data_IF_631123091408
#
_entry.id   IF_631123091408
#
_cell.length_a   1.000
_cell.length_b   1.000
_cell.length_c   1.000
_cell.angle_alpha   90.00
_cell.angle_beta   90.00
_cell.angle_gamma   90.00
#
_symmetry.space_group_name_H-M   'P 1'
#
loop_
_entity.id
_entity.type
_entity.pdbx_description
1 polymer ?
#
# COMPACT_ATOMS: atom_id res chain seq x y z
N UNK A 1 13.18 -6.95 -3.47
CA UNK A 1 11.81 -6.51 -2.69
C UNK A 1 12.46 -4.81 -2.55
N UNK A 2 12.93 -4.17 -1.91
CA UNK A 2 13.61 -2.88 -1.98
C UNK A 2 13.55 -2.34 -3.03
N UNK A 3 14.00 -2.92 -4.17
CA UNK A 3 14.08 -2.52 -5.68
C UNK A 3 12.82 -2.78 -6.64
N UNK A 4 11.81 -3.04 -6.10
CA UNK A 4 10.52 -3.46 -6.81
C UNK A 4 9.83 -2.32 -5.77
N UNK A 5 10.04 -2.33 -5.04
CA UNK A 5 9.27 -0.49 -3.88
C UNK A 5 9.79 0.52 -4.53
N UNK A 6 11.00 0.63 -4.78
CA UNK A 6 11.93 1.89 -5.01
C UNK A 6 10.98 2.15 -6.62
N UNK A 7 10.85 1.48 -7.67
CA UNK A 7 9.68 2.04 -8.47
C UNK A 7 8.79 2.58 -8.19
N UNK A 8 8.10 2.71 -6.98
CA UNK A 8 6.59 3.31 -6.82
C UNK A 8 7.21 4.66 -6.73
N UNK A 9 8.15 5.15 -6.90
CA UNK A 9 8.66 6.67 -6.65
C UNK A 9 8.90 7.12 -7.95
N UNK A 10 9.20 6.51 -9.10
CA UNK A 10 9.32 6.92 -10.17
C UNK A 10 7.65 6.98 -11.15
N UNK A 11 7.85 7.67 -12.10
CA UNK A 11 6.55 7.73 -13.15
C UNK A 11 5.64 6.43 -13.26
N UNK A 12 4.51 6.54 -12.60
CA UNK A 12 4.06 4.96 -12.09
C UNK A 12 2.60 5.11 -12.74
N UNK A 13 1.96 3.65 -12.95
CA UNK A 13 0.91 3.44 -13.39
C UNK A 13 -0.61 3.72 -12.43
N UNK A 14 -1.35 4.31 -12.90
CA UNK A 14 -2.45 4.90 -11.74
C UNK A 14 -3.16 3.84 -10.81
N UNK A 15 -2.69 2.25 -11.52
CA UNK A 15 -3.09 1.31 -10.26
C UNK A 15 -2.01 0.57 -9.79
N UNK A 16 -1.34 0.42 -8.33
CA UNK A 16 -0.38 -0.83 -7.87
C UNK A 16 -1.74 -1.64 -7.39
N UNK A 17 -0.61 -2.95 -7.18
CA UNK A 17 -1.28 -3.92 -6.67
C UNK A 17 0.23 -4.57 -6.38
N UNK A 18 0.25 -4.75 -5.07
CA UNK A 18 0.82 -4.76 -4.17
C UNK A 18 0.80 -6.25 -3.12
N UNK A 19 1.69 -6.87 -2.93
CA UNK A 19 1.63 -8.32 -2.10
C UNK A 19 2.62 -7.93 -1.19
N UNK A 20 1.71 -7.92 0.39
CA UNK A 20 2.76 -7.82 1.67
C UNK A 20 4.13 -6.62 1.38
N UNK A 21 3.91 -5.57 1.28
CA UNK A 21 4.67 -4.44 0.88
C UNK A 21 5.80 -3.84 2.00
N UNK A 22 5.18 -4.30 3.38
CA UNK A 22 5.57 -4.00 4.34
C UNK A 22 6.95 -4.60 5.19
N UNK A 23 6.57 -6.10 3.98
CA UNK A 23 8.13 -6.87 4.93
C UNK A 23 9.57 -5.95 4.75
N UNK A 24 10.40 -6.39 5.79
CA UNK A 24 11.30 -6.04 6.12
C UNK A 24 12.06 -4.81 5.82
N UNK A 25 10.98 -3.93 6.15
CA UNK A 25 10.74 -2.16 6.39
C UNK A 25 11.10 -2.18 8.04
N UNK A 26 11.56 -0.91 8.59
CA UNK A 26 11.55 -0.61 10.03
C UNK A 26 10.51 0.67 9.95
N UNK A 27 10.14 1.01 11.27
CA UNK A 27 9.50 1.48 11.39
C UNK A 27 8.59 3.27 10.35
N UNK A 28 10.21 2.99 10.18
CA UNK A 28 10.66 5.18 9.42
C UNK A 28 9.87 4.21 8.30
N UNK A 29 10.43 3.13 7.47
CA UNK A 29 10.48 2.91 5.90
C UNK A 29 8.67 2.69 6.04
N UNK A 30 8.06 1.89 7.15
CA UNK A 30 6.74 1.74 7.06
C UNK A 30 5.88 2.84 6.64
N UNK A 31 6.23 4.05 7.95
CA UNK A 31 5.60 5.57 7.81
C UNK A 31 5.69 6.45 6.27
N UNK A 32 7.01 6.23 5.44
CA UNK A 32 6.94 6.62 4.72
C UNK A 32 6.49 6.11 3.36
N UNK A 33 6.21 4.72 3.56
CA UNK A 33 5.39 4.24 2.38
C UNK A 33 4.09 4.41 2.30
N UNK A 34 3.64 4.17 3.93
CA UNK A 34 2.03 4.41 3.82
C UNK A 34 1.50 5.77 3.31
N UNK A 35 2.50 6.96 3.82
CA UNK A 35 2.13 8.57 3.14
C UNK A 35 2.20 8.15 1.92
N UNK A 36 3.25 7.62 1.34
CA UNK A 36 3.55 7.51 0.15
C UNK A 36 2.28 6.59 -0.66
N UNK A 37 1.62 5.88 -0.06
CA UNK A 37 0.90 4.98 -1.10
C UNK A 37 -0.61 5.93 -1.06
N UNK A 38 -0.75 6.84 0.48
CA UNK A 38 -1.89 7.22 0.57
C UNK A 38 -2.19 8.46 -0.32
N UNK A 39 -0.78 9.66 -0.52
CA UNK A 39 -0.59 10.52 -1.78
C UNK A 39 -0.52 10.16 -3.37
N UNK A 40 -0.39 8.84 -3.32
CA UNK A 40 -1.11 8.53 -4.63
C UNK A 40 -2.53 8.46 -5.26
N UNK A 41 -2.99 7.92 -4.34
CA UNK A 41 -4.56 8.06 -3.74
C UNK A 41 -5.18 8.94 -3.98
N UNK A 42 -4.83 9.95 -3.03
CA UNK A 42 -5.33 11.40 -3.17
C UNK A 42 -5.05 11.96 -4.47
N UNK A 43 -3.87 11.20 -5.14
CA UNK A 43 -3.85 12.40 -6.85
C UNK A 43 -4.72 12.02 -7.90
N UNK A 44 -5.53 10.63 -7.19
CA UNK A 44 -6.55 10.26 -8.29
C UNK A 44 -5.79 8.24 -8.98
N UNK A 45 -4.74 8.16 -8.08
CA UNK A 45 -4.36 6.72 -8.09
C UNK A 45 -5.24 5.66 -7.26
N UNK A 46 -5.12 4.20 -7.03
CA UNK A 46 -5.46 3.41 -6.62
C UNK A 46 -4.49 2.52 -6.01
N UNK A 47 -4.40 1.83 -5.18
CA UNK A 47 -3.59 0.46 -4.25
C UNK A 47 -4.42 -0.28 -3.92
N UNK A 48 -4.78 -1.42 -4.76
CA UNK A 48 -4.78 -2.63 -4.03
C UNK A 48 -3.71 -3.43 -3.34
N UNK A 49 -3.92 -3.65 -2.49
CA UNK A 49 -2.48 -4.52 -1.63
C UNK A 49 -3.02 -4.98 -0.41
N UNK A 50 -2.08 -6.44 -0.15
CA UNK A 50 -2.47 -7.41 0.84
C UNK A 50 -1.02 -7.26 2.21
N UNK A 51 -1.60 -7.05 3.27
CA UNK A 51 -1.09 -6.84 4.33
C UNK A 51 -1.68 -7.35 5.80
N UNK A 52 -0.82 -7.91 6.24
CA UNK A 52 -1.20 -8.61 7.84
C UNK A 52 -0.38 -7.36 9.08
N UNK A 53 0.24 -6.11 8.17
CA UNK A 53 -0.03 -4.59 9.37
C UNK A 53 -1.52 -3.65 8.87
N UNK A 54 -1.55 -3.13 10.51
CA UNK A 54 -2.28 -2.23 10.31
C UNK A 54 -2.08 -0.98 9.77
N UNK A 55 -2.57 -0.27 8.76
CA UNK A 55 -2.35 0.68 8.23
C UNK A 55 -2.74 2.41 9.30
N UNK A 56 -1.63 2.89 9.26
CA UNK A 56 -1.95 3.90 10.26
C UNK A 56 -2.35 5.56 9.12
N UNK A 57 -1.98 5.29 8.18
CA UNK A 57 -1.59 6.80 7.53
C UNK A 57 -2.93 6.31 6.21
N UNK A 58 -4.25 5.99 6.15
CA UNK A 58 -5.01 5.75 5.04
C UNK A 58 -6.12 6.92 4.55
N UNK A 59 -5.76 6.43 2.62
CA UNK A 59 -6.35 7.87 2.23
C UNK A 59 -7.88 8.25 2.31
N UNK A 60 -8.65 8.75 1.65
CA UNK A 60 -10.08 9.39 1.06
C UNK A 60 -10.53 7.72 0.27
N UNK A 61 -11.19 7.39 1.29
CA UNK A 61 -11.75 6.24 0.15
C UNK A 61 -11.16 4.64 0.45
N UNK A 62 -10.76 4.52 1.49
CA UNK A 62 -9.58 3.52 2.41
C UNK A 62 -10.96 2.57 2.33
N UNK A 63 -10.79 1.18 1.91
CA UNK A 63 -11.76 -0.18 2.43
C UNK A 63 -10.71 -1.49 2.85
N UNK A 64 -11.50 -1.85 3.73
CA UNK A 64 -10.52 -3.27 4.19
C UNK A 64 -11.47 -4.46 3.39
N UNK A 65 -10.70 -5.49 2.88
CA UNK A 65 -11.26 -6.72 2.60
C UNK A 65 -11.01 -7.73 3.19
N UNK A 66 -11.67 -8.10 4.35
CA UNK A 66 -11.20 -9.54 5.00
C UNK A 66 -11.56 -10.76 4.21
N UNK A 67 -10.81 -11.11 3.41
CA UNK A 67 -11.17 -12.51 2.47
C UNK A 67 -11.61 -13.59 3.49
N UNK A 68 -11.32 -13.82 4.56
CA UNK A 68 -11.33 -14.88 5.51
C UNK A 68 -13.01 -14.91 5.27
N UNK A 69 -14.33 -14.05 5.62
CA UNK A 69 -14.99 -13.71 5.75
C UNK A 69 -16.07 -15.07 4.51
N UNK A 70 -15.19 -14.83 3.49
CA UNK A 70 -15.67 -15.17 1.93
C UNK A 70 -15.51 -16.92 2.04
N UNK A 71 -14.82 -17.47 2.82
CA UNK A 71 -14.14 -18.69 2.84
C UNK A 71 -15.36 -19.45 3.53
N UNK A 72 -16.37 -20.20 2.74
CA UNK A 72 -17.62 -20.73 3.33
C UNK A 72 -17.00 -22.46 3.59
#
# INVERSE_FOLDING_TARGET
RRVALARLYLDSPPLWVLDEPFTALDKQGVAQLEAHLARHCEQGGMVVLTTHHTLECTPSGYRDINLGQWAA
#
